data_IF_520456591677
#
_entry.id   IF_520456591677
#
_cell.length_a   1.000
_cell.length_b   1.000
_cell.length_c   1.000
_cell.angle_alpha   90.00
_cell.angle_beta   90.00
_cell.angle_gamma   90.00
#
_symmetry.space_group_name_H-M   'P 1'
#
loop_
_entity.id
_entity.type
_entity.pdbx_description
1 polymer ?
#
# COMPACT_ATOMS: atom_id res chain seq x y z
N UNK A 1 3.16 -17.70 -21.60
CA UNK A 1 4.51 -16.77 -22.30
C UNK A 1 4.12 -15.82 -22.70
N UNK A 2 4.48 -14.28 -22.19
CA UNK A 2 4.24 -13.04 -22.16
C UNK A 2 4.80 -12.87 -23.95
N UNK A 3 3.55 -12.08 -24.76
CA UNK A 3 3.94 -11.45 -26.03
C UNK A 3 4.10 -10.19 -25.62
N UNK A 4 5.47 -10.03 -26.54
CA UNK A 4 5.65 -8.15 -26.70
C UNK A 4 4.96 -7.71 -27.66
N UNK A 5 4.52 -6.24 -27.37
CA UNK A 5 3.61 -5.76 -28.60
C UNK A 5 4.40 -3.97 -28.17
N UNK A 6 4.86 -3.84 -29.62
CA UNK A 6 4.95 -2.42 -29.63
C UNK A 6 3.96 -1.74 -30.25
N UNK A 7 4.12 -0.20 -29.62
CA UNK A 7 3.27 0.50 -30.14
C UNK A 7 3.29 2.03 -30.48
N UNK A 8 2.57 2.30 -31.35
CA UNK A 8 3.06 3.63 -31.65
C UNK A 8 2.49 5.03 -31.33
N UNK A 9 1.15 4.70 -30.98
CA UNK A 9 0.55 6.24 -30.10
C UNK A 9 -0.97 5.83 -29.64
N UNK A 10 -0.77 6.70 -28.34
CA UNK A 10 -1.81 6.22 -27.42
C UNK A 10 -2.89 7.69 -27.89
N UNK A 11 -4.16 6.97 -28.53
CA UNK A 11 -5.24 8.02 -28.32
C UNK A 11 -5.80 8.80 -27.40
N UNK A 12 -6.69 7.82 -26.73
CA UNK A 12 -7.45 8.10 -25.28
C UNK A 12 -7.03 7.48 -24.08
N UNK A 13 -7.45 7.89 -23.00
CA UNK A 13 -6.76 7.65 -21.40
C UNK A 13 -7.89 7.86 -20.45
N UNK A 14 -8.46 6.64 -19.76
CA UNK A 14 -8.84 6.89 -18.94
C UNK A 14 -8.24 6.20 -17.49
N UNK A 15 -7.53 7.26 -16.47
CA UNK A 15 -6.66 6.11 -15.26
C UNK A 15 -7.98 6.13 -13.96
N UNK A 16 -8.02 5.42 -12.90
CA UNK A 16 -8.81 5.22 -11.99
C UNK A 16 -7.27 5.83 -11.33
N UNK A 17 -7.91 7.13 -10.22
CA UNK A 17 -6.61 7.26 -9.47
C UNK A 17 -6.27 6.64 -7.92
N UNK A 18 -7.23 5.98 -7.36
CA UNK A 18 -6.95 5.40 -6.38
C UNK A 18 -6.54 4.22 -6.68
N UNK A 19 -6.31 3.41 -7.74
CA UNK A 19 -5.88 2.08 -7.72
C UNK A 19 -4.54 1.50 -9.36
N UNK A 20 -4.82 2.72 -9.98
CA UNK A 20 -4.09 3.29 -11.28
C UNK A 20 -4.31 2.66 -12.43
N UNK A 21 -5.77 1.86 -12.15
CA UNK A 21 -6.09 0.93 -13.59
C UNK A 21 -6.33 1.92 -14.52
N UNK A 22 -6.10 1.37 -16.01
CA UNK A 22 -5.98 2.26 -16.78
C UNK A 22 -6.24 1.93 -17.67
N UNK A 23 -7.05 2.40 -18.93
CA UNK A 23 -7.95 1.95 -19.80
C UNK A 23 -6.98 2.82 -21.00
N UNK A 24 -6.14 2.09 -21.90
CA UNK A 24 -5.79 3.04 -22.89
C UNK A 24 -6.01 2.99 -24.38
N UNK A 25 -6.71 3.51 -25.35
CA UNK A 25 -6.40 3.13 -26.88
C UNK A 25 -5.51 3.37 -27.57
N UNK A 26 -4.66 2.04 -28.41
CA UNK A 26 -3.66 2.29 -28.54
C UNK A 26 -3.45 2.37 -30.17
N UNK A 27 -3.05 2.61 -31.25
CA UNK A 27 -2.64 2.91 -32.42
C UNK A 27 -1.18 1.63 -32.57
N UNK A 28 -2.00 0.62 -33.64
CA UNK A 28 -0.75 -0.18 -33.81
C UNK A 28 -0.47 -0.11 -35.52
N UNK A 29 0.58 -0.41 -35.81
CA UNK A 29 1.38 -0.28 -37.46
C UNK A 29 1.11 -1.50 -37.69
N UNK A 30 1.01 -1.69 -39.40
CA UNK A 30 0.17 -2.47 -40.52
C UNK A 30 1.03 -3.57 -39.76
N UNK A 31 2.57 -3.51 -39.57
CA UNK A 31 3.15 -4.50 -39.23
C UNK A 31 3.01 -5.35 -37.91
N UNK A 32 2.65 -4.35 -37.08
CA UNK A 32 2.16 -4.91 -35.71
C UNK A 32 1.21 -5.40 -36.06
N UNK A 33 -0.33 -4.82 -36.34
CA UNK A 33 -1.37 -5.62 -36.28
C UNK A 33 -1.01 -7.32 -37.57
N UNK A 34 -0.56 -7.09 -38.55
CA UNK A 34 0.06 -8.48 -39.00
C UNK A 34 0.79 -9.37 -38.00
N UNK A 35 1.84 -9.11 -37.34
CA UNK A 35 2.23 -10.09 -36.42
C UNK A 35 1.63 -10.22 -35.36
N UNK A 36 0.80 -9.14 -34.87
CA UNK A 36 -0.47 -10.32 -33.54
C UNK A 36 -1.26 -10.88 -34.26
N UNK A 37 -1.91 -10.50 -36.04
CA UNK A 37 -3.35 -11.24 -35.78
C UNK A 37 -2.10 -12.88 -36.21
N UNK A 38 -0.81 -13.32 -36.76
CA UNK A 38 -0.04 -14.40 -36.83
C UNK A 38 0.16 -15.23 -35.49
N UNK A 39 0.38 -14.50 -34.25
CA UNK A 39 0.96 -14.89 -33.38
C UNK A 39 -0.33 -15.38 -32.15
N UNK A 40 -1.92 -14.68 -32.38
CA UNK A 40 -3.41 -15.06 -31.88
C UNK A 40 -4.33 -15.61 -32.62
N UNK A 41 -4.20 -16.72 -33.68
CA UNK A 41 -4.95 -17.39 -34.09
C UNK A 41 -6.42 -17.15 -33.43
N UNK A 42 -6.80 -16.97 -32.17
CA UNK A 42 -8.24 -17.04 -31.70
C UNK A 42 -8.96 -15.51 -31.82
N UNK A 43 -8.12 -14.63 -31.60
CA UNK A 43 -8.37 -12.97 -31.93
C UNK A 43 -8.33 -12.47 -33.17
N UNK A 44 -7.31 -12.76 -33.67
CA UNK A 44 -7.28 -12.60 -35.32
C UNK A 44 -8.24 -11.38 -35.94
N UNK A 45 -9.55 -12.27 -36.02
CA UNK A 45 -10.09 -11.07 -36.95
C UNK A 45 -10.70 -9.74 -36.29
N UNK A 46 -10.51 -9.68 -34.82
CA UNK A 46 -10.77 -8.66 -33.88
C UNK A 46 -9.76 -7.64 -33.67
N UNK A 47 -8.47 -8.04 -34.23
CA UNK A 47 -7.24 -6.74 -34.09
C UNK A 47 -7.32 -5.91 -35.02
N UNK A 48 -7.16 -5.12 -35.15
CA UNK A 48 -7.50 -3.68 -36.19
C UNK A 48 -6.30 -2.77 -35.37
N UNK A 49 -6.19 -2.05 -36.36
CA UNK A 49 -4.79 -0.64 -36.23
C UNK A 49 -5.31 0.00 -34.93
N UNK A 50 -6.38 -0.08 -34.03
CA UNK A 50 -6.58 0.61 -33.02
C UNK A 50 -7.07 -1.06 -31.94
N UNK A 51 -6.53 -0.09 -30.45
CA UNK A 51 -6.91 -1.90 -29.41
C UNK A 51 -6.84 -0.95 -28.08
N UNK A 52 -7.92 -1.69 -27.56
CA UNK A 52 -7.94 -1.52 -25.96
C UNK A 52 -6.67 -2.15 -25.37
N UNK A 53 -6.20 -1.17 -24.72
CA UNK A 53 -5.05 -2.14 -23.55
C UNK A 53 -4.94 -1.80 -21.92
N UNK A 54 -5.47 -2.59 -21.32
CA UNK A 54 -5.86 -2.50 -19.58
C UNK A 54 -5.03 -3.10 -19.39
N UNK A 55 -4.66 -2.34 -17.73
CA UNK A 55 -3.87 -2.72 -16.73
C UNK A 55 -3.40 -1.69 -15.84
N UNK A 56 -2.11 -1.98 -14.93
CA UNK A 56 -1.83 -0.43 -14.20
C UNK A 56 -0.86 0.03 -14.96
N UNK A 57 -1.32 1.18 -16.21
CA UNK A 57 -0.69 1.97 -16.85
C UNK A 57 -0.86 3.75 -16.41
N UNK A 58 -1.07 3.51 -15.37
CA UNK A 58 -0.76 5.00 -14.67
C UNK A 58 0.28 6.12 -14.87
N UNK A 59 1.46 5.57 -15.17
CA UNK A 59 2.17 6.53 -15.79
C UNK A 59 2.81 6.60 -17.33
N UNK A 60 1.98 6.02 -18.09
CA UNK A 60 1.92 5.89 -19.97
C UNK A 60 1.45 6.84 -19.87
N UNK A 61 1.41 7.79 -20.91
CA UNK A 61 0.56 9.27 -21.21
C UNK A 61 0.27 9.42 -22.40
N UNK A 62 -0.69 10.01 -23.29
CA UNK A 62 -0.94 10.07 -24.92
C UNK A 62 0.21 10.43 -25.62
N UNK A 63 0.21 9.78 -26.67
CA UNK A 63 1.76 10.33 -27.47
C UNK A 63 3.04 9.72 -26.68
N UNK A 64 3.09 8.76 -25.56
CA UNK A 64 4.43 7.59 -25.76
C UNK A 64 4.49 6.51 -26.38
N UNK A 65 5.62 6.75 -26.43
CA UNK A 65 6.05 4.82 -27.04
C UNK A 65 6.40 3.96 -26.11
N UNK A 66 5.21 3.06 -26.28
CA UNK A 66 5.52 1.69 -25.45
C UNK A 66 5.58 0.21 -25.65
N UNK A 67 6.48 -0.49 -25.19
CA UNK A 67 6.11 -1.93 -25.47
C UNK A 67 5.47 -2.42 -24.47
N UNK A 68 4.53 -2.95 -24.16
CA UNK A 68 3.56 -3.63 -23.64
C UNK A 68 4.06 -5.19 -23.40
N UNK A 69 4.00 -6.20 -22.10
CA UNK A 69 4.07 -7.50 -22.27
C UNK A 69 3.09 -8.06 -21.41
N UNK A 70 2.05 -8.88 -21.95
CA UNK A 70 0.84 -9.28 -21.50
C UNK A 70 0.06 -10.35 -22.35
N UNK A 71 -1.31 -10.96 -22.19
CA UNK A 71 -2.23 -11.62 -22.88
C UNK A 71 -3.49 -10.88 -23.45
N UNK A 72 -3.60 -11.78 -24.85
CA UNK A 72 -5.29 -11.11 -24.90
C UNK A 72 -6.37 -11.60 -23.79
N UNK A 73 -7.58 -11.18 -23.59
CA UNK A 73 -8.51 -11.18 -22.72
C UNK A 73 -10.05 -10.77 -23.72
N UNK A 74 -10.85 -11.48 -23.65
CA UNK A 74 -12.66 -11.39 -24.02
C UNK A 74 -13.02 -11.05 -22.70
N UNK A 75 -13.42 -9.20 -23.09
CA UNK A 75 -14.47 -8.66 -21.75
C UNK A 75 -15.93 -9.14 -22.32
N UNK A 76 -16.39 -9.03 -21.60
CA UNK A 76 -18.25 -10.03 -21.97
C UNK A 76 -18.76 -8.33 -22.70
N UNK A 77 -18.68 -7.28 -22.10
CA UNK A 77 -19.26 -5.92 -22.53
C UNK A 77 -18.52 -5.15 -24.20
N UNK A 78 -16.98 -4.84 -24.16
CA UNK A 78 -15.90 -4.26 -24.26
C UNK A 78 -14.97 -5.25 -25.56
N UNK A 79 -15.56 -6.41 -25.71
CA UNK A 79 -14.43 -7.06 -26.90
C UNK A 79 -13.25 -7.69 -26.36
N UNK A 80 -12.37 -7.77 -27.58
CA UNK A 80 -11.15 -8.35 -27.31
C UNK A 80 -10.25 -6.72 -26.93
N UNK A 81 -9.54 -7.38 -25.36
CA UNK A 81 -8.89 -6.38 -24.91
C UNK A 81 -7.15 -7.11 -24.61
N UNK A 82 -6.48 -6.10 -24.80
CA UNK A 82 -4.68 -6.45 -24.47
C UNK A 82 -4.74 -6.20 -22.77
N UNK A 83 -4.75 -7.05 -21.88
CA UNK A 83 -4.30 -7.01 -20.68
C UNK A 83 -2.76 -7.17 -20.42
N UNK A 84 -2.30 -5.41 -20.14
CA UNK A 84 -0.95 -5.68 -20.20
C UNK A 84 -0.27 -5.68 -18.28
N UNK A 85 0.37 -7.05 -18.45
CA UNK A 85 1.07 -6.92 -16.80
C UNK A 85 2.34 -5.63 -16.73
N UNK A 86 2.90 -5.59 -17.74
CA UNK A 86 4.07 -5.05 -17.52
C UNK A 86 4.27 -4.05 -18.63
N UNK A 87 5.26 -2.80 -18.93
CA UNK A 87 5.38 -1.90 -20.26
C UNK A 87 6.85 -1.21 -19.88
N UNK A 88 7.43 -1.03 -21.33
CA UNK A 88 8.43 -0.47 -21.17
C UNK A 88 8.26 1.09 -22.28
N UNK A 89 8.47 2.14 -21.46
CA UNK A 89 8.51 3.51 -22.22
C UNK A 89 10.01 3.13 -23.01
N UNK A 90 9.53 3.17 -24.80
CA UNK A 90 11.07 3.79 -25.70
C UNK A 90 10.92 4.78 -25.64
N UNK A 91 12.58 5.32 -26.28
CA UNK A 91 12.16 6.86 -26.32
C UNK A 91 11.64 6.76 -27.51
N UNK A 92 11.53 8.51 -28.02
CA UNK A 92 10.66 8.65 -28.96
C UNK A 92 12.09 8.97 -30.05
N UNK A 93 11.63 8.09 -31.27
CA UNK A 93 12.61 8.24 -32.44
C UNK A 93 13.14 8.97 -33.25
N UNK A 94 11.67 10.09 -33.04
CA UNK A 94 11.88 11.60 -33.65
C UNK A 94 11.56 12.64 -32.88
N UNK A 95 11.85 13.88 -33.61
CA UNK A 95 11.10 15.08 -33.07
C UNK A 95 9.64 15.25 -32.76
N UNK A 96 8.67 14.81 -33.67
CA UNK A 96 7.71 14.98 -33.95
C UNK A 96 7.15 14.08 -32.34
N UNK A 97 7.26 12.84 -32.19
CA UNK A 97 6.63 12.29 -31.06
C UNK A 97 7.37 12.71 -30.08
N UNK A 98 8.38 13.36 -29.80
CA UNK A 98 9.03 13.93 -28.38
C UNK A 98 8.23 15.39 -28.14
N UNK A 99 7.54 15.99 -29.38
CA UNK A 99 6.17 17.47 -29.08
C UNK A 99 5.68 16.70 -28.75
N UNK A 100 4.57 16.24 -29.49
CA UNK A 100 3.19 14.98 -28.86
C UNK A 100 3.12 14.39 -27.57
N UNK A 101 4.30 14.48 -27.14
CA UNK A 101 4.82 13.93 -25.97
C UNK A 101 4.44 15.17 -24.87
N UNK A 102 5.19 15.74 -25.17
CA UNK A 102 5.54 17.18 -24.17
C UNK A 102 4.13 18.05 -24.04
N UNK A 103 3.40 17.76 -26.02
CA UNK A 103 2.28 18.16 -25.51
C UNK A 103 0.83 17.91 -24.98
N UNK A 104 1.44 16.42 -24.35
CA UNK A 104 0.25 15.40 -24.19
C UNK A 104 0.01 15.98 -22.57
N UNK A 105 0.06 16.98 -22.02
CA UNK A 105 -0.06 17.28 -20.85
C UNK A 105 0.82 16.57 -19.60
N UNK A 106 1.77 15.38 -20.39
CA UNK A 106 2.90 14.70 -19.33
C UNK A 106 3.54 15.35 -18.13
N UNK A 107 3.85 16.64 -18.96
CA UNK A 107 4.37 17.53 -18.05
C UNK A 107 3.31 19.12 -17.63
N UNK A 108 3.49 18.88 -16.58
CA UNK A 108 2.59 20.44 -16.14
C UNK A 108 3.24 21.79 -16.82
N UNK A 109 2.38 22.28 -17.59
CA UNK A 109 3.09 23.64 -17.88
C UNK A 109 3.49 24.01 -19.03
N UNK A 110 3.35 22.62 -20.00
CA UNK A 110 4.01 22.65 -21.47
C UNK A 110 2.69 22.39 -22.53
N UNK A 111 1.95 22.88 -22.83
CA UNK A 111 0.95 22.99 -24.04
C UNK A 111 1.80 22.87 -25.44
N UNK A 112 1.01 22.06 -25.80
CA UNK A 112 1.32 21.92 -27.68
C UNK A 112 1.98 23.47 -28.38
N UNK A 113 1.78 24.57 -27.63
CA UNK A 113 2.59 25.98 -28.38
C UNK A 113 3.95 25.90 -27.83
N UNK A 114 3.99 25.29 -26.74
CA UNK A 114 5.67 25.33 -25.77
C UNK A 114 6.24 24.05 -25.98
N UNK A 115 5.44 23.07 -26.00
CA UNK A 115 6.31 21.78 -26.75
C UNK A 115 6.81 21.76 -28.07
N UNK A 116 5.71 22.89 -28.85
CA UNK A 116 6.53 22.89 -30.63
C UNK A 116 7.57 23.84 -30.82
N UNK A 117 7.98 25.06 -29.63
CA UNK A 117 9.13 25.76 -29.29
C UNK A 117 10.39 24.75 -28.83
N UNK A 118 9.95 24.46 -28.03
CA UNK A 118 11.10 23.43 -26.92
C UNK A 118 11.64 22.76 -28.60
N UNK A 119 11.31 21.61 -28.92
CA UNK A 119 10.88 20.58 -29.91
C UNK A 119 11.86 21.14 -30.80
N UNK A 120 11.59 22.37 -31.57
CA UNK A 120 12.01 23.36 -32.52
C UNK A 120 13.52 23.46 -32.16
N UNK A 121 13.84 24.20 -31.02
CA UNK A 121 14.66 24.41 -30.78
C UNK A 121 16.17 23.61 -30.49
N UNK A 122 15.77 22.23 -29.39
CA UNK A 122 16.37 21.36 -28.59
C UNK A 122 16.52 20.07 -29.69
N UNK A 123 15.68 19.75 -30.78
CA UNK A 123 15.65 18.92 -31.28
C UNK A 123 15.30 17.46 -30.23
N UNK A 124 16.33 16.51 -30.96
CA UNK A 124 16.29 15.43 -30.50
C UNK A 124 17.20 14.84 -29.15
N UNK A 125 17.79 16.47 -28.41
CA UNK A 125 18.33 16.65 -27.29
C UNK A 125 17.27 17.27 -26.37
N UNK A 126 15.82 17.09 -26.61
CA UNK A 126 14.90 18.31 -25.68
C UNK A 126 15.11 17.12 -24.13
N UNK A 127 14.91 16.27 -24.30
CA UNK A 127 14.98 15.40 -22.68
C UNK A 127 16.30 15.33 -22.29
N UNK A 128 17.50 15.45 -22.67
CA UNK A 128 19.01 15.33 -22.18
C UNK A 128 18.80 17.08 -21.78
N UNK A 129 18.94 18.06 -22.27
CA UNK A 129 18.44 19.54 -21.81
C UNK A 129 17.72 19.72 -20.59
N UNK A 130 16.29 18.80 -20.69
CA UNK A 130 15.31 19.01 -19.46
C UNK A 130 16.12 18.20 -18.18
N UNK A 131 16.70 17.33 -18.14
CA UNK A 131 17.81 16.42 -17.19
C UNK A 131 18.72 17.17 -17.45
N UNK A 132 19.66 17.44 -17.87
CA UNK A 132 20.94 17.47 -17.70
C UNK A 132 21.53 19.17 -17.64
N UNK A 133 20.83 19.93 -18.06
CA UNK A 133 21.08 21.46 -18.58
C UNK A 133 19.77 22.31 -18.40
N UNK A 134 18.64 21.91 -17.76
CA UNK A 134 17.28 22.66 -17.56
C UNK A 134 17.35 24.11 -17.31
N UNK A 135 18.36 24.76 -17.14
CA UNK A 135 18.77 26.17 -17.59
C UNK A 135 18.54 26.84 -19.13
N UNK A 136 18.65 26.09 -19.45
CA UNK A 136 18.72 26.43 -21.07
C UNK A 136 17.35 26.43 -21.83
N UNK A 137 16.21 25.64 -20.69
CA UNK A 137 15.06 25.82 -21.13
C UNK A 137 14.29 27.38 -21.39
N UNK A 138 15.18 28.10 -20.55
CA UNK A 138 14.90 29.29 -20.82
C UNK A 138 15.00 30.19 -21.78
N UNK A 139 16.01 29.89 -22.77
CA UNK A 139 15.96 30.33 -23.60
C UNK A 139 15.11 30.11 -24.98
N UNK A 140 14.07 29.58 -24.17
CA UNK A 140 12.62 29.12 -25.13
C UNK A 140 11.47 30.07 -24.79
N UNK A 141 11.29 31.43 -25.95
CA UNK A 141 10.25 32.19 -25.64
C UNK A 141 9.16 31.52 -24.41
N UNK A 142 8.64 32.01 -23.68
CA UNK A 142 7.62 31.74 -22.77
C UNK A 142 7.70 30.67 -21.66
N UNK A 143 9.39 30.16 -20.91
CA UNK A 143 9.75 29.92 -20.23
C UNK A 143 10.66 30.33 -19.37
N UNK A 144 10.49 30.89 -18.26
CA UNK A 144 11.65 31.22 -17.34
C UNK A 144 12.23 30.62 -16.69
N UNK A 145 13.10 31.03 -15.79
CA UNK A 145 14.10 29.87 -14.97
C UNK A 145 13.66 29.55 -14.12
N UNK A 146 12.55 29.98 -13.42
CA UNK A 146 11.57 29.05 -12.35
C UNK A 146 10.56 28.04 -13.26
N UNK A 147 10.15 28.49 -14.46
CA UNK A 147 9.40 27.56 -15.15
C UNK A 147 10.58 26.15 -15.71
N UNK A 148 11.63 26.62 -15.77
CA UNK A 148 12.78 25.43 -16.31
C UNK A 148 12.88 24.67 -15.60
N UNK A 149 13.15 24.81 -13.96
CA UNK A 149 13.66 24.41 -12.93
C UNK A 149 12.11 23.13 -12.36
N UNK A 150 11.03 24.29 -12.70
CA UNK A 150 9.82 22.94 -12.27
C UNK A 150 9.26 21.87 -13.23
N UNK A 151 9.81 22.40 -14.64
CA UNK A 151 10.17 21.29 -15.61
C UNK A 151 10.90 19.84 -15.75
N UNK A 152 11.91 20.48 -15.26
CA UNK A 152 13.02 19.69 -14.73
C UNK A 152 13.08 18.80 -13.81
N UNK A 153 12.31 19.32 -12.70
CA UNK A 153 11.70 18.44 -11.36
C UNK A 153 10.89 17.54 -11.81
N UNK A 154 9.97 17.54 -12.48
CA UNK A 154 8.86 16.88 -13.42
C UNK A 154 9.63 15.34 -13.84
N UNK A 155 10.64 16.32 -14.60
CA UNK A 155 11.16 15.05 -15.52
C UNK A 155 12.00 14.13 -14.95
N UNK A 156 12.85 14.46 -14.02
CA UNK A 156 13.54 13.75 -12.99
C UNK A 156 12.51 13.17 -12.43
N UNK A 157 11.67 13.48 -11.47
CA UNK A 157 10.67 12.76 -10.88
C UNK A 157 10.33 11.40 -11.78
N UNK A 158 9.73 11.88 -13.02
CA UNK A 158 9.01 10.28 -13.75
C UNK A 158 10.20 9.19 -14.16
N UNK A 159 11.42 10.10 -14.28
CA UNK A 159 12.33 9.22 -14.54
C UNK A 159 12.88 7.99 -13.19
N UNK A 160 13.19 8.38 -11.93
CA UNK A 160 12.90 7.98 -10.96
C UNK A 160 11.96 7.10 -10.96
N UNK A 161 10.79 7.06 -10.73
CA UNK A 161 9.34 6.40 -10.28
C UNK A 161 9.62 5.63 -11.81
N UNK A 162 10.37 5.77 -12.87
CA UNK A 162 10.49 4.61 -14.01
C UNK A 162 11.10 3.21 -13.51
N UNK A 163 12.25 3.93 -12.83
CA UNK A 163 13.75 3.09 -12.27
C UNK A 163 13.12 2.23 -11.15
N UNK A 164 12.20 2.77 -10.57
CA UNK A 164 11.83 2.25 -9.45
C UNK A 164 10.49 1.47 -10.10
N UNK A 165 9.94 1.38 -10.87
CA UNK A 165 9.39 0.08 -10.94
C UNK A 165 9.90 -0.51 -11.58
N UNK A 166 10.67 -0.61 -12.68
CA UNK A 166 11.59 -1.64 -13.34
C UNK A 166 11.87 -2.40 -12.54
N UNK A 167 13.27 -1.77 -11.44
CA UNK A 167 13.47 -2.42 -10.00
C UNK A 167 12.51 -3.02 -9.22
N UNK A 168 11.25 -2.82 -8.63
CA UNK A 168 10.21 -3.27 -8.08
C UNK A 168 9.96 -4.52 -8.57
N UNK A 169 9.47 -4.59 -10.31
CA UNK A 169 9.11 -5.54 -10.73
C UNK A 169 10.19 -6.85 -11.22
N UNK A 170 11.40 -6.46 -11.16
CA UNK A 170 12.59 -7.53 -11.16
C UNK A 170 12.68 -8.11 -10.29
N UNK A 171 12.21 -7.87 -8.96
CA UNK A 171 12.32 -8.52 -6.96
C UNK A 171 10.49 -9.16 -7.31
N UNK A 172 9.71 -8.93 -8.46
CA UNK A 172 8.95 -9.99 -8.27
C UNK A 172 7.82 -8.93 -7.62
N UNK A 173 7.75 -8.17 -7.32
CA UNK A 173 6.31 -6.66 -7.15
C UNK A 173 5.28 -6.41 -7.94
N UNK A 174 4.22 -6.61 -7.48
CA UNK A 174 3.12 -5.96 -9.03
C UNK A 174 3.31 -4.85 -8.47
N UNK A 175 2.82 -3.87 -9.98
CA UNK A 175 2.73 -2.97 -10.37
C UNK A 175 2.15 -1.98 -9.06
N UNK A 176 0.63 -2.79 -9.24
CA UNK A 176 -0.07 -1.84 -7.66
C UNK A 176 0.79 -1.54 -6.61
N UNK A 177 1.50 -2.35 -6.16
CA UNK A 177 2.09 -2.60 -5.03
C UNK A 177 3.62 -1.96 -4.98
N UNK A 178 4.07 -1.89 -6.15
CA UNK A 178 5.13 -0.95 -6.23
C UNK A 178 4.91 0.45 -6.47
N UNK A 179 3.76 0.95 -7.33
CA UNK A 179 3.43 2.22 -7.31
C UNK A 179 3.09 2.95 -5.85
N UNK A 180 1.97 1.82 -4.28
CA UNK A 180 2.53 2.08 -3.39
C UNK A 180 3.95 2.69 -2.81
N UNK A 181 4.51 1.52 -2.76
CA UNK A 181 6.01 1.44 -2.02
C UNK A 181 6.77 3.11 -2.60
N UNK A 182 6.25 3.33 -4.10
CA UNK A 182 7.69 4.42 -4.20
C UNK A 182 6.73 5.58 -3.68
N UNK A 183 5.02 5.90 -4.18
CA UNK A 183 4.54 6.72 -3.58
C UNK A 183 4.57 7.19 -1.92
N UNK A 184 4.93 6.11 -1.10
CA UNK A 184 5.08 6.09 0.78
C UNK A 184 6.67 6.80 0.86
N UNK A 185 7.36 5.99 -0.15
CA UNK A 185 8.92 6.14 0.28
C UNK A 185 9.92 7.02 -0.51
N UNK A 186 9.37 7.22 -2.08
CA UNK A 186 10.45 7.45 -2.98
C UNK A 186 11.49 6.82 -3.20
N UNK A 187 12.48 7.71 -3.09
CA UNK A 187 13.80 6.86 -3.39
C UNK A 187 14.52 6.58 -2.63
N UNK A 188 13.81 6.51 -1.04
CA UNK A 188 14.06 5.79 0.10
C UNK A 188 14.18 4.32 0.31
N UNK A 189 12.98 4.00 -0.64
CA UNK A 189 12.66 2.66 -1.11
C UNK A 189 13.69 1.35 -1.13
N UNK A 190 14.72 2.04 -2.25
CA UNK A 190 15.74 1.06 -2.42
C UNK A 190 16.27 0.62 -0.89
N UNK A 191 16.72 1.46 -0.32
CA UNK A 191 17.54 1.76 1.34
C UNK A 191 16.83 0.22 2.44
N UNK A 192 15.15 0.85 2.11
CA UNK A 192 14.30 0.61 3.18
C UNK A 192 13.97 -1.23 2.49
N UNK A 193 13.82 -1.29 1.37
CA UNK A 193 13.91 -2.94 0.91
C UNK A 193 15.10 -3.57 1.31
N UNK A 194 16.50 -2.93 1.03
CA UNK A 194 17.32 -3.63 1.13
C UNK A 194 17.75 -4.21 2.45
N UNK A 195 17.50 -3.11 3.63
CA UNK A 195 17.70 -3.41 5.05
C UNK A 195 16.86 -3.65 5.84
N UNK A 196 15.22 -3.38 5.78
CA UNK A 196 14.12 -3.94 6.50
C UNK A 196 13.02 -4.19 5.45
N UNK A 197 12.82 -5.86 4.52
CA UNK A 197 11.69 -5.40 3.51
C UNK A 197 10.41 -5.24 4.46
N UNK A 198 10.14 -5.55 5.59
CA UNK A 198 9.00 -5.95 6.27
C UNK A 198 8.64 -4.86 6.88
N UNK A 199 9.20 -3.55 6.87
CA UNK A 199 8.96 -2.31 7.24
C UNK A 199 7.44 -2.00 6.38
N UNK A 200 7.91 -2.55 4.79
CA UNK A 200 6.44 -2.40 4.24
C UNK A 200 5.04 -2.87 4.77
N UNK A 201 5.35 -3.91 5.69
CA UNK A 201 3.93 -4.23 6.21
C UNK A 201 3.45 -3.29 7.07
N UNK A 202 4.19 -2.44 7.68
CA UNK A 202 3.84 -1.85 8.85
C UNK A 202 3.41 -0.32 8.72
N UNK A 203 3.73 -0.19 6.99
CA UNK A 203 3.83 1.40 6.64
C UNK A 203 2.57 1.39 5.95
N UNK A 204 2.64 0.19 4.66
CA UNK A 204 1.07 0.17 3.67
C UNK A 204 0.12 -0.85 3.49
N UNK A 205 -1.00 0.08 3.55
CA UNK A 205 -2.19 -0.95 3.79
C UNK A 205 -2.38 -2.05 2.93
N UNK A 206 -2.88 -3.04 3.37
CA UNK A 206 -3.12 -4.44 2.45
C UNK A 206 -1.54 -4.82 2.13
N UNK A 207 -0.85 -4.39 2.64
CA UNK A 207 0.14 -5.60 2.44
C UNK A 207 0.62 -6.17 4.01
N UNK A 208 0.39 -7.30 3.97
CA UNK A 208 0.52 -8.32 4.88
C UNK A 208 1.78 -9.21 5.45
N UNK A 209 2.07 -9.30 6.42
CA UNK A 209 3.33 -10.55 6.33
C UNK A 209 3.96 -10.98 5.73
N UNK A 210 3.38 -12.06 5.14
CA UNK A 210 3.38 -12.80 4.05
C UNK A 210 4.22 -12.48 2.95
N UNK A 211 3.33 -11.39 2.18
CA UNK A 211 3.40 -10.07 0.80
C UNK A 211 5.06 -9.72 1.34
N UNK A 212 5.29 -9.29 2.64
CA UNK A 212 6.77 -8.91 2.91
C UNK A 212 7.88 -9.57 3.16
N UNK A 213 7.38 -11.41 3.17
CA UNK A 213 8.26 -12.08 3.72
C UNK A 213 8.53 -12.61 2.18
N UNK A 214 7.65 -12.98 1.36
CA UNK A 214 7.85 -12.96 -0.38
C UNK A 214 8.75 -12.15 -0.68
N UNK A 215 8.75 -10.61 -0.73
CA UNK A 215 9.38 -9.52 -1.41
C UNK A 215 11.35 -10.23 -0.61
N UNK A 216 10.99 -10.39 0.57
CA UNK A 216 11.97 -10.57 1.40
C UNK A 216 12.84 -11.94 1.00
N UNK A 217 12.33 -12.85 0.22
CA UNK A 217 12.85 -13.67 -0.11
C UNK A 217 13.74 -13.49 -1.59
N UNK A 218 12.59 -12.93 -1.91
CA UNK A 218 12.91 -12.73 -3.58
C UNK A 218 14.10 -11.73 -3.54
N UNK A 219 14.86 -10.66 -2.68
CA UNK A 219 15.52 -9.84 -2.56
C UNK A 219 16.40 -10.50 -1.56
N UNK A 220 16.61 -11.66 -1.81
CA UNK A 220 17.63 -12.62 -0.78
C UNK A 220 17.95 -12.40 0.75
N UNK A 221 16.83 -12.13 1.27
CA UNK A 221 17.14 -11.85 2.36
C UNK A 221 17.53 -13.23 3.52
N UNK A 222 18.70 -13.11 4.55
CA UNK A 222 18.31 -14.22 5.20
C UNK A 222 17.27 -15.04 6.02
N UNK A 223 17.25 -16.65 5.81
CA UNK A 223 15.82 -17.22 6.91
C UNK A 223 15.72 -16.64 8.16
N UNK A 224 17.01 -16.43 8.70
CA UNK A 224 17.27 -16.00 10.35
C UNK A 224 17.45 -14.59 10.49
N UNK A 225 17.13 -14.04 9.52
CA UNK A 225 17.47 -12.26 9.90
C UNK A 225 16.46 -11.84 10.59
N UNK A 226 17.07 -10.91 12.03
CA UNK A 226 16.52 -10.56 13.01
C UNK A 226 15.33 -9.88 12.46
N UNK A 227 15.17 -9.24 12.02
CA UNK A 227 13.74 -8.57 11.07
C UNK A 227 13.00 -9.49 10.46
N UNK A 228 13.05 -10.70 9.77
CA UNK A 228 12.41 -11.31 9.30
C UNK A 228 11.57 -12.45 11.29
N UNK A 229 12.25 -12.77 11.81
CA UNK A 229 12.26 -13.20 13.09
C UNK A 229 10.84 -12.19 13.94
N UNK A 230 11.38 -11.12 14.42
CA UNK A 230 10.59 -10.16 14.96
C UNK A 230 9.52 -9.60 14.52
N UNK A 231 8.87 -10.02 13.11
CA UNK A 231 7.88 -9.62 12.31
C UNK A 231 7.12 -10.81 12.15
N UNK A 232 8.00 -12.22 12.22
CA UNK A 232 7.07 -13.47 12.62
C UNK A 232 6.70 -13.77 13.69
N UNK A 233 7.02 -12.83 14.74
CA UNK A 233 6.61 -12.96 15.86
C UNK A 233 5.34 -11.96 16.15
N UNK A 234 5.50 -10.78 15.75
CA UNK A 234 4.57 -10.12 15.48
C UNK A 234 3.03 -10.62 14.88
N UNK A 235 3.32 -11.42 13.41
CA UNK A 235 2.66 -12.06 12.99
C UNK A 235 1.91 -13.06 13.53
N UNK A 236 2.85 -13.76 14.13
CA UNK A 236 2.34 -14.94 15.27
C UNK A 236 1.02 -14.20 16.26
N UNK A 237 1.31 -13.68 16.85
CA UNK A 237 0.42 -12.90 17.49
C UNK A 237 -0.98 -12.36 17.00
N UNK A 238 -0.66 -11.45 16.03
CA UNK A 238 -1.71 -10.93 15.24
C UNK A 238 -2.81 -11.95 14.77
N UNK A 239 -2.04 -13.18 14.47
CA UNK A 239 -3.05 -14.73 14.39
C UNK A 239 -3.67 -15.11 15.44
N UNK A 240 -2.94 -15.34 16.81
CA UNK A 240 -3.42 -15.60 18.02
C UNK A 240 -5.11 -14.12 18.31
N UNK A 241 -4.65 -13.36 18.03
CA UNK A 241 -5.72 -12.15 18.49
C UNK A 241 -7.04 -12.34 17.00
N UNK A 242 -6.73 -12.74 15.97
CA UNK A 242 -7.93 -13.47 14.80
C UNK A 242 -8.30 -14.54 15.40
N UNK A 243 -7.93 -15.64 16.51
CA UNK A 243 -8.25 -16.85 16.42
C UNK A 243 -9.22 -16.61 18.49
N UNK A 244 -9.14 -14.81 18.74
CA UNK A 244 -9.70 -15.10 20.49
C UNK A 244 -8.93 -14.82 21.40
N UNK A 245 -7.41 -15.13 21.03
CA UNK A 245 -6.57 -14.74 22.36
C UNK A 245 -5.90 -13.41 22.57
N UNK A 246 -5.91 -13.16 23.82
CA UNK A 246 -5.56 -11.62 24.06
C UNK A 246 -3.84 -11.85 24.03
N UNK A 247 -3.33 -12.83 24.54
CA UNK A 247 -1.84 -13.46 24.64
C UNK A 247 -1.87 -14.55 24.42
N UNK A 248 -0.40 -15.12 24.23
CA UNK A 248 0.40 -16.77 24.15
C UNK A 248 1.12 -16.50 24.99
N UNK A 249 1.78 -17.99 25.50
CA UNK A 249 2.58 -18.41 26.28
C UNK A 249 3.89 -17.94 25.39
N UNK A 250 5.56 -17.63 26.34
CA UNK A 250 6.02 -17.11 25.27
C UNK A 250 6.85 -18.81 24.34
N UNK A 251 6.69 -19.89 25.25
CA UNK A 251 7.14 -21.04 24.02
C UNK A 251 6.14 -21.26 23.42
N UNK A 252 4.85 -21.39 23.86
CA UNK A 252 4.05 -21.17 22.32
C UNK A 252 3.91 -20.34 21.39
N UNK A 253 4.72 -18.96 21.38
CA UNK A 253 4.75 -18.16 20.52
C UNK A 253 5.95 -18.58 20.15
N UNK A 254 6.63 -18.86 20.07
CA UNK A 254 8.34 -19.31 19.72
C UNK A 254 8.21 -20.16 18.73
N UNK A 255 7.48 -21.62 19.36
CA UNK A 255 6.89 -22.74 18.47
C UNK A 255 6.03 -22.57 17.58
N UNK A 256 5.15 -21.77 17.90
CA UNK A 256 4.15 -21.28 16.53
C UNK A 256 4.94 -20.20 15.52
N UNK A 257 6.22 -19.26 15.62
CA UNK A 257 6.89 -19.05 14.63
C UNK A 257 7.41 -19.56 14.33
N UNK A 258 8.74 -20.38 14.64
CA UNK A 258 9.23 -21.43 13.86
C UNK A 258 8.55 -21.92 12.83
N UNK A 259 7.51 -22.33 13.37
CA UNK A 259 6.04 -23.26 12.48
C UNK A 259 5.79 -21.89 10.98
N UNK A 260 5.21 -20.99 11.07
CA UNK A 260 4.89 -20.02 10.33
C UNK A 260 6.59 -19.66 9.74
N UNK A 261 7.52 -19.59 10.35
CA UNK A 261 9.25 -19.69 9.41
C UNK A 261 9.41 -19.81 9.02
N UNK A 262 9.23 -21.42 8.90
CA UNK A 262 9.78 -22.78 8.52
C UNK A 262 11.44 -22.54 9.06
N UNK A 263 12.11 -22.22 9.65
CA UNK A 263 13.23 -21.72 10.36
C UNK A 263 13.49 -22.20 11.33
N UNK A 264 14.74 -22.64 12.28
CA UNK A 264 15.18 -22.54 13.43
C UNK A 264 15.17 -21.70 13.94
N UNK A 265 14.70 -21.41 14.88
CA UNK A 265 15.03 -20.15 15.60
C UNK A 265 15.28 -20.10 16.81
N UNK A 266 16.49 -19.64 17.16
CA UNK A 266 16.79 -19.66 18.89
C UNK A 266 16.09 -18.71 19.80
N UNK A 267 15.79 -19.28 21.14
CA UNK A 267 15.15 -18.11 22.02
C UNK A 267 16.23 -16.97 22.07
N UNK A 268 16.54 -15.77 21.49
CA UNK A 268 17.00 -14.85 21.47
C UNK A 268 16.13 -13.48 22.21
N UNK A 269 16.59 -13.74 23.75
CA UNK A 269 16.00 -12.82 24.87
C UNK A 269 16.44 -11.23 24.00
N UNK A 270 17.11 -11.02 23.20
CA UNK A 270 17.45 -9.71 22.47
C UNK A 270 16.57 -8.97 21.49
N UNK A 271 15.97 -9.74 20.76
CA UNK A 271 14.85 -9.72 19.66
C UNK A 271 13.60 -9.44 20.47
N UNK A 272 13.29 -10.52 21.65
CA UNK A 272 12.02 -10.14 22.52
C UNK A 272 12.64 -8.66 23.15
N UNK A 273 13.95 -8.13 23.53
CA UNK A 273 13.64 -7.00 23.98
C UNK A 273 13.72 -5.98 23.16
N UNK A 274 14.10 -5.79 21.90
CA UNK A 274 13.79 -4.64 21.37
C UNK A 274 12.33 -4.74 20.67
N UNK A 275 11.78 -5.78 20.85
CA UNK A 275 10.39 -5.52 20.80
C UNK A 275 9.39 -4.70 21.62
N UNK A 276 10.12 -5.05 22.78
CA UNK A 276 9.65 -4.49 24.03
C UNK A 276 9.69 -3.27 24.12
N UNK A 277 11.05 -2.76 23.97
CA UNK A 277 11.54 -1.18 23.68
C UNK A 277 10.53 -0.21 22.77
N UNK A 278 10.18 -1.43 21.70
CA UNK A 278 9.89 -0.94 20.59
C UNK A 278 8.26 -0.39 20.52
N UNK A 279 7.60 -0.64 21.73
CA UNK A 279 6.25 -0.91 22.47
C UNK A 279 5.05 -1.30 21.41
N UNK A 280 5.76 -2.74 20.84
CA UNK A 280 4.94 -3.78 19.94
C UNK A 280 4.46 -4.55 20.72
N UNK A 281 5.26 -5.37 22.06
CA UNK A 281 4.54 -6.26 22.69
C UNK A 281 4.93 -5.78 23.90
N UNK A 282 4.47 -6.84 25.10
CA UNK A 282 4.54 -6.66 26.69
C UNK A 282 4.36 -8.01 26.90
N UNK A 283 5.23 -7.97 27.78
CA UNK A 283 5.46 -9.46 28.55
C UNK A 283 4.89 -9.22 29.92
N UNK A 284 4.44 -10.62 30.73
CA UNK A 284 3.69 -10.19 31.72
C UNK A 284 4.45 -11.78 32.52
N UNK A 285 4.25 -11.79 33.64
CA UNK A 285 3.99 -13.01 34.22
C UNK A 285 2.53 -13.62 34.62
N UNK A 286 1.78 -14.91 34.43
CA UNK A 286 0.81 -15.04 34.75
C UNK A 286 0.65 -16.33 35.18
N UNK A 287 0.38 -17.32 36.71
CA UNK A 287 0.50 -18.06 36.90
C UNK A 287 1.90 -18.88 36.66
N UNK A 288 3.12 -17.32 37.19
CA UNK A 288 4.46 -18.08 36.77
C UNK A 288 5.33 -18.76 35.71
N UNK A 289 4.19 -18.49 35.14
CA UNK A 289 4.25 -18.77 32.88
C UNK A 289 4.86 -17.11 32.38
N UNK A 290 5.49 -16.49 31.43
CA UNK A 290 5.85 -15.49 30.71
C UNK A 290 5.23 -15.72 29.70
N UNK A 291 3.55 -14.80 29.55
CA UNK A 291 3.03 -14.48 28.91
C UNK A 291 3.27 -13.17 27.55
N UNK A 292 3.03 -13.03 26.66
CA UNK A 292 3.04 -12.36 25.62
C UNK A 292 1.88 -11.27 25.12
N UNK A 293 1.45 -10.12 25.24
CA UNK A 293 0.52 -9.39 24.31
C UNK A 293 1.18 -8.65 23.33
N UNK A 294 0.49 -8.75 22.58
CA UNK A 294 0.50 -7.04 21.60
C UNK A 294 0.60 -5.86 22.10
N UNK A 295 0.59 -4.53 22.32
CA UNK A 295 0.67 -3.65 23.09
C UNK A 295 -1.25 -3.39 23.38
N UNK A 296 -1.30 -3.42 21.56
CA UNK A 296 -2.64 -2.95 21.60
C UNK A 296 -3.57 -3.60 22.62
N UNK A 297 -3.49 -4.88 22.39
CA UNK A 297 -4.25 -6.12 23.47
C UNK A 297 -4.23 -5.67 25.02
N UNK A 298 -2.69 -5.93 25.35
CA UNK A 298 -2.58 -5.36 26.63
C UNK A 298 -3.20 -4.24 27.09
N UNK A 299 -2.89 -2.71 26.24
CA UNK A 299 -3.58 -1.60 26.76
C UNK A 299 -5.40 -1.78 26.73
N UNK A 300 -5.26 -2.30 25.97
CA UNK A 300 -7.47 -2.31 25.76
C UNK A 300 -7.56 -3.00 27.24
N UNK A 301 -7.34 -4.08 27.59
CA UNK A 301 -7.36 -4.75 28.66
C UNK A 301 -6.98 -3.83 30.00
N UNK A 302 -6.27 -3.43 29.85
CA UNK A 302 -5.71 -2.39 31.28
C UNK A 302 -7.10 -1.45 31.58
N UNK A 303 -7.43 -0.66 30.12
CA UNK A 303 -8.48 0.24 29.99
C UNK A 303 -9.54 -0.15 30.44
N UNK A 304 -10.35 -1.49 30.11
CA UNK A 304 -11.38 -1.97 30.68
C UNK A 304 -11.46 -2.28 31.64
N UNK A 305 -10.22 -2.91 32.52
CA UNK A 305 -10.24 -3.57 34.11
C UNK A 305 -10.60 -1.92 34.64
N UNK A 306 -9.80 -0.39 34.13
CA UNK A 306 -9.50 0.41 34.95
C UNK A 306 -11.09 1.03 34.96
N UNK A 307 -11.93 1.30 33.68
CA UNK A 307 -13.38 1.68 33.44
C UNK A 307 -14.10 0.69 34.47
N UNK A 308 -14.04 -0.84 34.81
CA UNK A 308 -14.90 -1.47 35.20
C UNK A 308 -14.58 -1.55 36.81
N UNK A 309 -13.69 -1.22 36.68
CA UNK A 309 -13.32 -0.35 38.82
C UNK A 309 -13.81 1.09 38.77
N UNK A 310 -13.80 1.55 38.55
CA UNK A 310 -14.44 2.91 38.53
C UNK A 310 -15.97 3.07 38.23
N UNK A 311 -16.65 2.20 37.60
CA UNK A 311 -17.87 1.85 37.63
C UNK A 311 -18.60 0.54 39.05
N UNK A 312 -17.58 -0.03 39.48
CA UNK A 312 -17.45 -0.42 40.48
C UNK A 312 -17.58 0.59 41.84
N UNK A 313 -17.20 1.52 41.51
CA UNK A 313 -17.36 2.53 43.16
C UNK A 313 -18.55 2.57 43.71
N UNK A 314 -18.38 2.07 45.04
CA UNK A 314 -19.43 2.12 46.28
C UNK A 314 -19.13 3.82 46.26
N UNK A 315 -20.21 4.50 46.89
CA UNK A 315 -20.40 5.58 47.75
C UNK A 315 -20.67 5.62 48.78
N UNK A 316 -20.51 6.11 49.88
CA UNK A 316 -20.85 6.12 50.89
C UNK A 316 -22.23 6.72 50.76
N UNK A 317 -23.21 6.14 51.15
CA UNK A 317 -24.98 6.37 51.43
C UNK A 317 -25.19 6.84 52.54
N UNK A 318 -25.92 7.53 53.35
CA UNK A 318 -27.08 7.66 54.47
C UNK A 318 -27.68 6.55 54.40
N UNK A 319 -27.81 5.15 55.13
CA UNK A 319 -28.30 4.11 55.63
C UNK A 319 -29.66 4.72 55.95
N UNK A 320 -29.99 5.56 56.86
CA UNK A 320 -31.23 6.36 57.34
C UNK A 320 -31.84 7.27 56.43
N UNK A 321 -31.22 7.58 55.49
CA UNK A 321 -31.48 8.56 54.37
C UNK A 321 -32.47 7.82 53.71
N UNK A 322 -31.44 6.83 52.92
CA UNK A 322 -32.06 5.72 52.13
C UNK A 322 -33.76 5.21 52.64
N UNK A 323 -33.70 4.33 54.33
CA UNK A 323 -35.01 4.00 54.38
C UNK A 323 -36.07 5.13 55.02
N UNK A 324 -35.82 5.99 55.35
CA UNK A 324 -36.66 7.11 55.19
C UNK A 324 -37.28 7.36 53.44
N UNK A 325 -36.90 7.19 52.84
CA UNK A 325 -36.87 7.29 51.06
C UNK A 325 -37.95 6.54 50.52
N UNK A 326 -37.08 4.99 51.27
CA UNK A 326 -37.80 3.85 50.78
C UNK A 326 -39.57 3.86 51.59
N UNK A 327 -38.96 4.62 52.81
CA UNK A 327 -40.82 4.19 53.93
C UNK A 327 -41.71 4.50 53.14
N UNK A 328 -41.19 6.13 52.36
CA UNK A 328 -41.65 7.12 51.91
C UNK A 328 -42.73 6.97 50.52
N UNK A 329 -41.68 6.32 49.72
CA UNK A 329 -42.21 5.66 48.32
C UNK A 329 -42.79 4.62 49.11
N UNK A 330 -42.97 3.65 49.78
CA UNK A 330 -43.76 2.44 50.17
C UNK A 330 -45.11 3.08 50.56
N UNK A 331 -45.36 4.34 51.41
CA UNK A 331 -46.40 4.76 51.87
C UNK A 331 -47.37 5.38 50.85
N UNK A 332 -46.66 6.35 49.60
CA UNK A 332 -46.84 6.88 48.47
C UNK A 332 -47.59 5.94 47.46
N UNK A 333 -46.80 5.08 46.71
CA UNK A 333 -47.36 3.68 46.00
C UNK A 333 -47.92 2.84 46.30
N UNK A 334 -48.43 2.69 47.75
CA UNK A 334 -49.51 1.65 48.38
C UNK A 334 -48.43 0.08 48.13
N UNK A 335 -47.22 -0.07 48.26
CA UNK A 335 -46.61 -1.39 47.77
C UNK A 335 -45.53 -1.29 49.07
N UNK A 336 -45.31 -2.78 49.04
CA UNK A 336 -44.52 -3.13 50.21
C UNK A 336 -43.30 -4.13 49.62
N UNK A 337 -42.01 -3.49 49.92
CA UNK A 337 -40.81 -4.25 49.82
C UNK A 337 -40.32 -5.26 50.40
N UNK A 338 -39.95 -6.15 49.91
CA UNK A 338 -39.43 -7.68 50.73
C UNK A 338 -37.96 -6.81 50.96
N UNK A 339 -37.60 -7.55 51.50
CA UNK A 339 -36.05 -7.54 52.25
C UNK A 339 -35.27 -7.42 51.29
N UNK A 340 -35.32 -8.64 50.14
CA UNK A 340 -34.07 -8.77 49.44
C UNK A 340 -34.40 -7.39 48.16
N UNK A 341 -35.31 -6.67 48.01
CA UNK A 341 -35.89 -5.67 47.17
C UNK A 341 -35.38 -4.46 47.82
N UNK A 342 -35.55 -4.52 48.97
CA UNK A 342 -34.64 -3.09 49.83
C UNK A 342 -33.46 -3.26 49.62
N UNK A 343 -32.83 -4.42 49.73
CA UNK A 343 -31.02 -4.81 50.03
C UNK A 343 -30.41 -3.93 48.64
N UNK A 344 -31.43 -4.70 47.33
CA UNK A 344 -31.02 -4.29 45.79
C UNK A 344 -30.86 -2.53 46.08
N UNK A 345 -31.79 -2.10 46.24
CA UNK A 345 -31.91 -0.29 46.19
C UNK A 345 -31.08 0.35 47.01
N UNK A 346 -30.74 -0.60 48.32
CA UNK A 346 -29.57 0.21 48.70
C UNK A 346 -28.35 -0.31 48.34
N UNK A 347 -28.25 -1.20 47.12
CA UNK A 347 -26.74 -1.62 46.82
C UNK A 347 -26.69 -0.70 45.67
N UNK A 348 -28.03 -0.17 44.87
CA UNK A 348 -27.76 0.46 43.37
C UNK A 348 -27.87 1.97 43.72
N UNK A 349 -28.25 2.33 45.13
CA UNK A 349 -27.90 3.68 45.83
C UNK A 349 -26.51 3.71 45.83
N UNK A 350 -25.94 2.90 46.31
CA UNK A 350 -24.56 2.97 47.03
C UNK A 350 -23.29 2.85 45.39
N UNK A 351 -23.89 2.69 44.28
CA UNK A 351 -23.20 2.01 43.32
C UNK A 351 -23.72 3.03 42.09
N UNK A 352 -22.77 3.15 40.72
CA UNK A 352 -22.78 3.82 39.82
C UNK A 352 -23.20 3.17 38.72
#
# INVERSE_FOLDING_TARGET
PYRRQRQMCIRDRYTNEENGHTILEVELSNDEVKRLKDNCEEYADEIYNSMVCVGILNLVHTGSYVVFKGDFSLHPSYGVQFKAVSFEETEAEDEVSIERYLASGAIKGIGAGLAARIVKKFKMDTFRIMEEEPERLSEVKGISDRIAMEIADQVVEKRDMRKAMIYLSGVGIGMNLAVKIYKTYGNDMYKILKENPYKIADDIDGVGFKIADDIAKDLGMEPDSPYRIKSGILYTLSQAVAAGHAYLPLNLLMERTKNILQAEIEEDEDLIMDLIIAKKIVVKKVNDESVVYPSSMYNTEVSVAAALTDLNRKYPVDEKTIEKILSSIEYREKIELDDYQREAVKEAAESR
#
